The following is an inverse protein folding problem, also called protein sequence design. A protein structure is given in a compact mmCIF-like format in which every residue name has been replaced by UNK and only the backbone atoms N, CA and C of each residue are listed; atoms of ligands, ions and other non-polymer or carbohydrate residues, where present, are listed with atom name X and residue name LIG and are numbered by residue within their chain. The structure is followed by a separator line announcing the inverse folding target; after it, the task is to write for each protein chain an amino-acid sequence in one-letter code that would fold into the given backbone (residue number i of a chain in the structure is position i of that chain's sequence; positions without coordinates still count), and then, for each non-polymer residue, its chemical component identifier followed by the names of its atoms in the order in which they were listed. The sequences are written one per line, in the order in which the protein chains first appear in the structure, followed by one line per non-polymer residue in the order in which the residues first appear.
data_IF_892321290439
#
_entry.id   IF_892321290439
#
_cell.length_a   1.000
_cell.length_b   1.000
_cell.length_c   1.000
_cell.angle_alpha   90.00
_cell.angle_beta   90.00
_cell.angle_gamma   90.00
#
_symmetry.space_group_name_H-M   'P 1'
#
loop_
_entity.id
_entity.type
_entity.pdbx_description
1 polymer ?
#
# COMPACT_ATOMS: atom_id res chain seq x y z
N UNK A 1 -4.30 -23.15 47.79
CA UNK A 1 -4.72 -22.98 46.34
C UNK A 1 -5.51 -22.12 45.91
N UNK A 2 -5.55 -20.88 45.67
CA UNK A 2 -5.79 -19.71 45.10
C UNK A 2 -6.32 -19.75 43.79
N UNK A 3 -7.26 -20.13 42.96
CA UNK A 3 -7.68 -19.55 41.90
C UNK A 3 -8.27 -18.72 41.81
N UNK A 4 -7.65 -17.42 40.85
CA UNK A 4 -7.82 -16.26 40.41
C UNK A 4 -8.52 -16.40 38.88
N UNK A 5 -9.99 -16.17 39.17
CA UNK A 5 -10.90 -15.86 37.94
C UNK A 5 -10.75 -14.58 37.27
N UNK A 6 -10.11 -14.12 36.25
CA UNK A 6 -10.24 -13.08 35.96
C UNK A 6 -11.07 -12.93 34.79
N UNK A 7 -12.18 -12.21 35.48
CA UNK A 7 -13.45 -11.82 34.25
C UNK A 7 -13.17 -10.84 33.35
N UNK A 8 -13.58 -11.18 32.07
CA UNK A 8 -13.28 -10.62 30.82
C UNK A 8 -14.59 -9.63 30.18
N UNK A 9 -14.88 -8.79 30.80
CA UNK A 9 -16.30 -8.10 30.36
C UNK A 9 -15.62 -6.21 30.62
N UNK A 10 -15.04 -5.96 29.29
CA UNK A 10 -15.40 -5.04 28.76
C UNK A 10 -15.86 -4.74 27.01
N UNK A 11 -16.25 -4.48 26.58
CA UNK A 11 -16.63 -3.94 25.49
C UNK A 11 -16.05 -3.21 24.81
N UNK A 12 -14.66 -3.18 24.55
CA UNK A 12 -14.72 -2.27 23.65
C UNK A 12 -14.91 -1.91 22.17
N UNK A 13 -15.87 -1.26 22.20
CA UNK A 13 -16.33 -0.20 20.97
C UNK A 13 -15.43 0.35 20.09
N UNK A 14 -14.75 -0.68 19.25
CA UNK A 14 -13.98 -0.18 18.20
C UNK A 14 -14.84 0.61 17.03
N UNK A 15 -15.02 2.13 17.68
CA UNK A 15 -15.31 3.25 16.52
C UNK A 15 -13.93 3.87 16.34
N UNK A 16 -13.61 3.21 15.11
CA UNK A 16 -12.40 3.55 14.16
C UNK A 16 -13.16 4.72 13.58
N UNK A 17 -12.37 5.69 13.84
CA UNK A 17 -13.17 7.00 12.97
C UNK A 17 -12.52 6.70 11.61
N UNK A 18 -14.23 7.10 10.81
CA UNK A 18 -14.59 6.95 9.56
C UNK A 18 -14.36 8.04 8.93
N UNK A 19 -12.77 8.46 9.14
CA UNK A 19 -12.08 9.51 8.52
C UNK A 19 -11.19 9.35 7.34
N UNK A 20 -10.87 8.25 7.33
CA UNK A 20 -10.39 7.18 6.65
C UNK A 20 -11.04 7.56 4.70
N UNK A 21 -12.01 8.04 4.71
CA UNK A 21 -12.39 7.58 3.45
C UNK A 21 -12.35 8.73 2.58
N UNK A 22 -11.23 9.52 2.67
CA UNK A 22 -11.45 10.80 2.15
C UNK A 22 -9.79 10.79 1.54
N UNK A 23 -9.02 9.95 1.25
CA UNK A 23 -7.75 9.71 0.58
C UNK A 23 -7.96 9.04 -0.32
N UNK A 24 -7.05 9.94 -1.80
CA UNK A 24 -7.01 9.12 -2.88
C UNK A 24 -7.13 7.98 -3.18
N UNK A 25 -8.16 7.18 -3.35
CA UNK A 25 -8.30 5.83 -3.60
C UNK A 25 -7.15 5.40 -4.54
N UNK A 26 -5.69 4.77 -4.02
CA UNK A 26 -5.03 4.51 -5.48
C UNK A 26 -5.48 3.36 -5.87
N UNK A 27 -5.40 2.72 -6.76
CA UNK A 27 -6.38 1.99 -7.17
C UNK A 27 -5.32 0.26 -7.42
N UNK A 28 -4.33 0.18 -6.86
CA UNK A 28 -3.58 -0.92 -7.03
C UNK A 28 -3.20 -1.62 -5.80
N UNK A 29 -3.32 -3.09 -5.55
CA UNK A 29 -3.11 -4.01 -5.09
C UNK A 29 -1.19 -3.58 -4.62
N UNK A 30 -1.24 -2.80 -3.55
CA UNK A 30 0.09 -2.07 -3.05
C UNK A 30 0.85 -3.19 -2.25
N UNK A 31 1.77 -3.74 -2.48
CA UNK A 31 2.47 -4.36 -1.57
C UNK A 31 3.34 -3.88 -0.22
N UNK A 32 2.43 -4.04 0.85
CA UNK A 32 2.45 -3.70 2.17
C UNK A 32 3.92 -4.85 2.62
N UNK A 33 5.04 -4.76 2.99
CA UNK A 33 5.59 -5.62 4.04
C UNK A 33 5.74 -7.10 3.21
N UNK A 34 5.37 -7.50 2.45
CA UNK A 34 5.25 -9.02 1.81
C UNK A 34 6.90 -8.78 0.58
N UNK A 35 7.39 -9.08 1.18
CA UNK A 35 9.27 -9.62 0.82
C UNK A 35 9.38 -10.92 -0.08
N UNK A 36 8.20 -11.69 -0.36
CA UNK A 36 8.14 -13.14 -1.25
C UNK A 36 9.50 -12.19 -2.43
N UNK A 37 10.44 -13.20 -2.43
CA UNK A 37 11.10 -13.37 -3.50
C UNK A 37 10.16 -13.35 -5.05
N UNK A 38 10.75 -12.68 -6.01
CA UNK A 38 10.32 -13.00 -7.66
C UNK A 38 9.16 -11.65 -7.80
N UNK A 39 8.12 -12.09 -8.83
CA UNK A 39 7.30 -11.05 -9.15
C UNK A 39 6.47 -11.12 -8.52
N UNK A 40 5.55 -10.02 -8.29
CA UNK A 40 3.71 -10.17 -8.62
C UNK A 40 3.22 -8.90 -9.20
N UNK A 41 2.26 -9.17 -10.10
CA UNK A 41 0.78 -8.57 -10.22
C UNK A 41 -0.06 -8.43 -9.38
N UNK A 42 -0.44 -7.04 -9.12
CA UNK A 42 -1.47 -6.60 -8.72
C UNK A 42 -2.93 -6.20 -9.35
N UNK A 43 -3.86 -6.38 -9.54
CA UNK A 43 -4.65 -6.30 -10.35
C UNK A 43 -5.96 -5.28 -9.21
N UNK A 44 -5.90 -4.71 -8.91
CA UNK A 44 -7.39 -3.75 -8.31
C UNK A 44 -8.42 -3.05 -9.27
N UNK A 45 -9.45 -2.40 -8.62
CA UNK A 45 -10.34 -2.12 -9.43
C UNK A 45 -10.24 -0.94 -10.61
N UNK A 46 -9.64 -0.07 -10.24
CA UNK A 46 -8.59 1.29 -11.05
C UNK A 46 -7.44 1.44 -11.66
N UNK A 47 -6.78 0.13 -11.20
CA UNK A 47 -5.21 0.28 -11.48
C UNK A 47 -4.81 -1.00 -11.45
N UNK A 48 -3.58 -1.26 -11.59
CA UNK A 48 -2.45 -1.73 -12.46
C UNK A 48 -1.53 -1.87 -11.60
N UNK A 49 -0.65 -2.78 -10.40
CA UNK A 49 0.66 -2.83 -10.01
C UNK A 49 1.91 -4.25 -10.11
N UNK A 50 2.51 -3.98 -10.47
CA UNK A 50 3.52 -4.89 -10.66
C UNK A 50 4.77 -4.78 -9.53
N UNK A 51 5.44 -5.44 -8.97
CA UNK A 51 6.12 -5.35 -7.74
C UNK A 51 7.15 -6.77 -8.05
N UNK A 52 8.61 -6.56 -7.95
CA UNK A 52 9.72 -7.64 -7.50
C UNK A 52 10.04 -7.26 -6.13
N UNK A 53 9.86 -8.14 -5.45
CA UNK A 53 10.49 -8.70 -4.18
C UNK A 53 12.15 -9.76 -4.33
N UNK A 54 12.99 -9.19 -3.51
CA UNK A 54 14.43 -9.59 -3.36
C UNK A 54 14.67 -9.15 -2.29
N UNK A 55 14.51 -10.40 -1.19
CA UNK A 55 14.98 -10.65 0.01
C UNK A 55 14.63 -9.69 1.39
N UNK A 56 15.01 -8.63 1.15
CA UNK A 56 14.67 -7.61 2.11
C UNK A 56 14.65 -6.47 1.18
N UNK A 57 14.59 -6.09 0.24
CA UNK A 57 13.88 -5.47 -0.62
C UNK A 57 12.51 -5.50 -1.93
N UNK A 58 12.07 -4.56 -1.79
CA UNK A 58 11.49 -4.84 -3.18
C UNK A 58 10.93 -3.65 -3.65
N UNK A 59 10.81 -3.43 -5.06
CA UNK A 59 10.38 -2.34 -6.00
C UNK A 59 9.62 -2.40 -6.77
N UNK A 60 8.24 -1.73 -7.03
CA UNK A 60 7.10 -1.78 -6.96
C UNK A 60 6.99 -0.35 -8.16
N UNK A 61 6.04 -0.88 -9.13
CA UNK A 61 5.73 0.14 -10.16
C UNK A 61 3.92 -0.19 -10.19
N UNK A 62 3.29 1.31 -10.16
CA UNK A 62 1.51 1.27 -9.96
C UNK A 62 1.00 2.04 -11.10
N UNK A 63 0.29 1.76 -12.05
CA UNK A 63 -0.79 2.56 -12.80
C UNK A 63 -2.20 2.53 -12.32
N UNK A 64 -2.81 3.65 -11.27
CA UNK A 64 -3.77 3.85 -11.21
C UNK A 64 -4.54 4.78 -11.16
N UNK A 65 -5.79 4.98 -11.40
CA UNK A 65 -6.93 5.98 -12.02
C UNK A 65 -7.74 6.47 -10.03
N UNK A 66 -7.54 7.74 -9.96
CA UNK A 66 -8.03 8.39 -8.70
C UNK A 66 -9.71 8.34 -8.80
N UNK A 67 -9.76 8.50 -9.73
CA UNK A 67 -11.52 8.90 -9.98
C UNK A 67 -12.09 7.43 -11.19
N UNK A 68 -13.09 7.03 -10.60
CA UNK A 68 -13.74 5.89 -10.53
C UNK A 68 -15.15 5.74 -10.74
N UNK A 69 -16.40 6.83 -10.83
CA UNK A 69 -17.19 7.06 -11.01
C UNK A 69 -17.89 7.55 -12.10
N UNK A 70 -17.16 7.96 -12.91
CA UNK A 70 -17.81 8.10 -14.25
C UNK A 70 -17.38 8.02 -15.61
N UNK A 71 -16.58 7.90 -15.53
CA UNK A 71 -15.01 7.51 -17.53
C UNK A 71 -14.25 7.16 -16.79
N UNK A 72 -13.71 5.94 -17.19
CA UNK A 72 -12.09 5.42 -17.04
C UNK A 72 -11.40 5.74 -17.79
N UNK A 73 -12.23 6.47 -18.62
CA UNK A 73 -11.23 6.70 -20.44
C UNK A 73 -10.68 8.02 -20.22
N UNK A 74 -11.53 8.89 -19.45
CA UNK A 74 -10.94 10.15 -19.49
C UNK A 74 -10.14 10.70 -18.57
N UNK A 75 -9.44 9.73 -17.17
CA UNK A 75 -9.53 9.80 -16.01
C UNK A 75 -7.84 10.20 -16.05
N UNK A 76 -7.02 10.35 -15.93
CA UNK A 76 -5.70 10.39 -16.16
C UNK A 76 -4.86 9.66 -14.91
N UNK A 77 -4.02 8.23 -16.04
CA UNK A 77 -2.99 7.33 -15.00
C UNK A 77 -1.98 8.37 -14.46
N UNK A 78 -2.40 7.87 -12.80
CA UNK A 78 -1.33 8.58 -11.63
C UNK A 78 -0.73 7.31 -12.12
N UNK A 79 1.01 7.74 -12.44
CA UNK A 79 2.22 6.53 -11.52
C UNK A 79 2.95 6.42 -10.37
N UNK A 80 2.85 5.52 -9.79
CA UNK A 80 3.66 5.38 -8.73
C UNK A 80 4.72 4.57 -9.22
N UNK A 81 5.95 4.93 -8.16
CA UNK A 81 7.02 4.21 -8.40
C UNK A 81 7.55 3.93 -6.67
N UNK A 82 7.85 2.76 -5.79
CA UNK A 82 8.01 2.70 -4.91
C UNK A 82 9.28 1.96 -4.76
N UNK A 83 10.04 1.87 -3.64
CA UNK A 83 11.22 0.95 -3.00
C UNK A 83 10.60 0.65 -1.07
N UNK A 84 10.82 -0.54 -1.11
CA UNK A 84 10.21 -0.68 0.48
C UNK A 84 11.34 -1.66 0.90
N UNK A 85 12.50 -1.47 2.01
CA UNK A 85 13.43 -2.07 2.56
C UNK A 85 13.09 -2.69 4.42
N UNK A 86 13.01 -3.90 4.45
CA UNK A 86 12.63 -4.64 5.06
C UNK A 86 13.90 -4.78 5.97
N UNK A 87 13.59 -4.02 7.12
CA UNK A 87 14.47 -4.08 8.60
C UNK A 87 14.21 -5.10 9.76
N UNK A 88 12.62 -5.42 9.44
CA UNK A 88 12.12 -6.43 10.75
C UNK A 88 11.64 -7.79 10.10
N UNK A 89 11.65 -8.83 10.75
CA UNK A 89 10.59 -9.96 10.48
C UNK A 89 11.09 -11.11 11.90
N UNK A 90 9.50 -11.44 12.29
CA UNK A 90 9.88 -12.31 13.00
C UNK A 90 8.02 -13.28 13.46
N UNK A 91 7.82 -13.88 13.60
CA UNK A 91 6.52 -14.88 13.58
C UNK A 91 5.32 -13.85 13.01
N UNK A 92 5.42 -13.95 11.57
CA UNK A 92 4.58 -13.72 10.92
C UNK A 92 4.60 -11.80 10.81
N UNK A 93 4.99 -11.15 11.94
CA UNK A 93 5.34 -9.87 11.79
C UNK A 93 6.61 -9.39 10.92
N UNK A 94 6.36 -8.74 9.86
CA UNK A 94 7.46 -7.57 9.12
C UNK A 94 7.37 -6.25 9.13
N UNK A 95 8.17 -5.51 9.36
CA UNK A 95 8.56 -4.30 9.26
C UNK A 95 9.47 -3.29 8.36
N UNK A 96 9.21 -2.43 7.65
CA UNK A 96 10.30 -2.07 6.49
C UNK A 96 9.89 -0.41 6.69
N UNK A 97 11.12 0.42 5.86
CA UNK A 97 10.95 1.24 5.73
C UNK A 97 10.36 1.36 3.70
N UNK A 98 9.73 2.81 3.40
CA UNK A 98 9.57 2.58 2.43
C UNK A 98 9.94 4.32 1.58
N UNK A 99 9.53 4.28 0.43
CA UNK A 99 10.24 5.43 -0.35
C UNK A 99 9.52 5.40 -1.43
N UNK A 100 8.51 6.36 -1.81
CA UNK A 100 7.52 6.80 -3.08
C UNK A 100 7.99 7.56 -4.00
N UNK A 101 7.77 7.59 -4.92
CA UNK A 101 7.75 8.52 -6.10
C UNK A 101 6.44 8.73 -6.93
N UNK A 102 5.10 9.17 -6.80
CA UNK A 102 3.92 9.60 -7.62
C UNK A 102 3.83 10.45 -8.24
N UNK A 103 4.31 10.31 -9.87
CA UNK A 103 3.62 11.56 -10.73
C UNK A 103 1.83 11.39 -10.97
N UNK A 104 1.52 12.69 -10.52
CA UNK A 104 0.37 13.04 -10.99
C UNK A 104 -0.12 13.94 -12.29
N UNK A 105 -0.14 13.35 -13.28
CA UNK A 105 -0.34 14.40 -14.27
C UNK A 105 -1.24 15.30 -14.15
N UNK A 106 -1.99 15.12 -13.56
CA UNK A 106 -3.44 16.44 -13.23
C UNK A 106 -4.43 15.91 -14.04
N UNK A 107 -5.29 16.70 -14.09
CA UNK A 107 -6.51 16.93 -15.44
C UNK A 107 -5.70 17.90 -17.05
N UNK A 108 -6.37 17.40 -18.07
CA UNK A 108 -5.96 18.68 -19.15
C UNK A 108 -6.29 19.66 -18.95
N UNK A 109 -4.83 20.58 -19.78
CA UNK A 109 -4.51 22.16 -19.20
C UNK A 109 -4.03 22.26 -17.83
N UNK A 110 -3.77 21.43 -16.69
CA UNK A 110 -3.55 21.14 -15.50
C UNK A 110 -2.44 21.48 -15.35
N UNK A 111 -1.37 21.59 -14.45
CA UNK A 111 0.16 21.50 -13.69
C UNK A 111 0.08 19.78 -13.52
N UNK A 112 1.08 18.87 -13.88
CA UNK A 112 1.55 17.89 -13.54
C UNK A 112 2.38 17.61 -12.37
N UNK A 113 2.18 17.18 -11.03
CA UNK A 113 3.30 17.21 -10.06
C UNK A 113 3.86 15.84 -9.83
N UNK A 114 5.01 16.17 -8.78
CA UNK A 114 5.89 14.73 -8.71
C UNK A 114 5.79 14.90 -7.43
N UNK A 115 5.15 13.89 -6.14
CA UNK A 115 5.02 13.70 -5.22
C UNK A 115 5.76 12.61 -4.25
N UNK A 116 6.96 13.13 -4.06
CA UNK A 116 7.52 12.49 -3.45
C UNK A 116 7.45 11.53 -1.40
N UNK A 117 7.12 10.62 -1.43
CA UNK A 117 7.03 10.50 0.10
C UNK A 117 7.68 9.01 0.85
N UNK A 118 7.88 9.12 1.81
CA UNK A 118 8.54 8.36 2.65
C UNK A 118 7.96 8.02 3.93
N UNK A 119 7.64 6.27 4.78
CA UNK A 119 7.19 6.54 5.48
C UNK A 119 7.53 4.34 6.05
N UNK A 120 6.65 4.42 6.93
CA UNK A 120 6.86 2.75 7.15
C UNK A 120 5.84 1.80 7.07
N UNK A 121 6.25 0.33 6.74
CA UNK A 121 5.16 -0.55 5.97
C UNK A 121 5.08 -1.31 7.53
N UNK A 122 4.59 -2.27 8.12
CA UNK A 122 4.17 -3.29 8.49
C UNK A 122 2.56 -4.11 8.13
N UNK A 123 3.33 -5.47 8.36
CA UNK A 123 2.62 -6.12 7.75
C UNK A 123 2.44 -7.90 9.02
N UNK A 124 1.54 -7.95 9.08
CA UNK A 124 1.27 -9.34 9.96
C UNK A 124 0.31 -10.51 9.56
N UNK A 125 0.79 -11.81 9.10
CA UNK A 125 0.22 -12.93 8.70
C UNK A 125 -0.39 -13.60 9.99
N UNK A 126 -1.72 -14.25 9.88
CA UNK A 126 -1.83 -14.82 10.82
C UNK A 126 -2.81 -16.17 10.42
N UNK A 127 -3.43 -17.00 11.05
CA UNK A 127 -4.51 -17.90 10.67
C UNK A 127 -5.55 -17.79 11.53
N UNK A 128 -7.05 -18.07 10.77
CA UNK A 128 -7.92 -17.96 11.13
C UNK A 128 -8.94 -19.29 10.33
N UNK A 129 -9.19 -20.19 11.32
CA UNK A 129 -10.17 -21.13 10.95
C UNK A 129 -9.18 -22.21 9.89
N UNK A 130 -7.42 -22.03 10.06
CA UNK A 130 -6.96 -22.85 8.95
C UNK A 130 -7.00 -22.25 7.65
N UNK A 131 -7.13 -21.08 7.52
CA UNK A 131 -7.57 -20.10 6.48
C UNK A 131 -6.19 -19.18 6.88
N UNK A 132 -5.21 -19.00 5.73
CA UNK A 132 -4.16 -18.10 5.71
C UNK A 132 -4.83 -16.61 5.67
N UNK A 133 -4.00 -15.23 6.60
CA UNK A 133 -4.62 -14.15 6.14
C UNK A 133 -3.47 -13.71 6.44
N UNK A 134 -3.68 -12.16 5.93
CA UNK A 134 -2.44 -11.05 6.29
C UNK A 134 -2.94 -9.85 6.60
N UNK A 135 -2.57 -9.04 7.26
CA UNK A 135 -3.10 -7.73 7.38
C UNK A 135 -1.97 -6.76 7.41
N UNK A 136 -2.35 -5.56 6.56
CA UNK A 136 -0.98 -4.54 6.47
C UNK A 136 -1.32 -3.07 6.10
N UNK A 137 0.17 -2.64 6.90
CA UNK A 137 -0.51 -1.34 6.86
C UNK A 137 0.87 0.01 6.42
N UNK A 138 0.75 0.93 4.86
CA UNK A 138 1.78 1.63 5.05
C UNK A 138 1.33 2.89 5.59
N UNK A 139 1.90 3.45 5.82
CA UNK A 139 2.05 4.88 6.92
C UNK A 139 2.93 5.74 5.75
N UNK A 140 2.86 6.70 5.23
CA UNK A 140 3.47 7.67 4.52
C UNK A 140 3.57 8.56 4.55
N UNK A 141 4.22 9.97 4.38
CA UNK A 141 4.35 11.01 4.21
C UNK A 141 4.73 11.84 2.84
N UNK A 142 3.92 12.81 2.97
CA UNK A 142 4.32 13.80 1.22
C UNK A 142 4.36 15.19 1.87
N UNK A 143 4.81 16.01 1.07
CA UNK A 143 5.10 17.49 1.31
C UNK A 143 3.87 17.84 -0.01
N UNK A 144 2.97 18.20 0.99
CA UNK A 144 1.90 18.90 -0.31
C UNK A 144 2.42 19.55 -1.19
N UNK A 145 2.00 20.06 -2.17
CA UNK A 145 2.18 21.14 -2.86
C UNK A 145 1.15 21.85 -3.38
N UNK A 146 -0.10 21.50 -2.93
CA UNK A 146 -1.31 22.23 -3.22
C UNK A 146 -1.64 23.62 -2.85
N UNK A 147 -0.12 23.98 -1.52
CA UNK A 147 -0.43 25.08 -1.58
C UNK A 147 0.16 26.25 -1.93
N UNK A 148 1.37 25.70 -2.48
CA UNK A 148 1.88 27.18 -3.70
C UNK A 148 1.15 27.90 -4.51
N UNK A 149 -0.01 27.04 -4.57
CA UNK A 149 -1.38 28.02 -5.31
C UNK A 149 -1.60 29.35 -4.58
N UNK A 150 -2.01 29.30 -3.16
CA UNK A 150 -2.18 30.69 -2.69
C UNK A 150 -1.15 32.24 -2.57
N UNK A 151 0.18 31.22 -2.91
CA UNK A 151 1.26 32.75 -2.85
C UNK A 151 1.14 33.58 -4.31
N UNK A 152 0.18 33.46 -5.08
CA UNK A 152 -0.09 34.54 -5.89
C UNK A 152 -1.39 35.47 -5.39
N UNK A 153 -2.04 35.37 -4.74
CA UNK A 153 -2.86 35.97 -3.96
C UNK A 153 -2.48 36.39 -2.43
N UNK A 154 -1.68 37.58 -2.54
CA UNK A 154 -1.44 38.47 -1.59
C UNK A 154 -1.64 38.33 -0.11
N UNK A 155 -2.09 37.78 0.43
CA UNK A 155 -2.73 37.64 2.14
C UNK A 155 -2.49 36.68 2.75
N UNK A 156 -2.26 35.07 2.41
CA UNK A 156 -1.93 34.36 3.28
C UNK A 156 -0.56 34.40 3.46
N UNK A 157 -0.10 33.89 4.58
CA UNK A 157 1.23 33.51 4.71
C UNK A 157 1.56 32.11 4.52
N UNK A 158 2.63 32.11 4.01
CA UNK A 158 3.01 31.01 3.42
C UNK A 158 3.32 29.29 4.10
N UNK A 159 2.21 28.70 4.16
CA UNK A 159 2.50 27.38 5.24
C UNK A 159 3.36 26.48 5.14
N UNK A 160 3.65 26.72 6.83
CA UNK A 160 5.45 26.13 6.98
C UNK A 160 5.53 24.70 7.03
N UNK A 161 6.31 24.05 6.81
CA UNK A 161 6.83 22.71 6.79
C UNK A 161 6.02 21.71 7.20
N UNK A 162 5.34 21.90 8.80
CA UNK A 162 4.77 20.94 9.07
C UNK A 162 2.81 20.94 8.39
N UNK A 163 2.90 22.30 8.28
CA UNK A 163 1.61 22.43 7.93
C UNK A 163 1.75 21.78 6.27
N UNK A 164 2.33 21.49 5.50
CA UNK A 164 2.46 20.99 4.42
C UNK A 164 2.37 19.38 4.58
N UNK A 165 3.05 19.11 5.86
CA UNK A 165 3.12 17.53 5.73
C UNK A 165 1.82 16.94 5.73
N UNK A 166 1.65 16.30 5.10
CA UNK A 166 0.32 15.06 4.74
C UNK A 166 0.56 13.93 4.59
N UNK A 167 -0.66 12.74 4.76
CA UNK A 167 -0.45 11.68 4.42
C UNK A 167 -0.09 10.99 2.60
N UNK A 168 1.35 10.90 2.63
CA UNK A 168 1.60 10.43 1.25
C UNK A 168 0.55 9.12 0.30
N UNK A 169 0.84 9.46 -1.14
CA UNK A 169 0.28 8.13 -1.63
C UNK A 169 0.26 6.96 -1.37
N UNK A 170 1.59 6.70 -1.01
CA UNK A 170 1.54 5.03 -0.29
C UNK A 170 0.55 4.92 0.87
N UNK A 171 0.18 5.89 1.51
CA UNK A 171 -0.54 5.18 2.62
C UNK A 171 -1.56 4.95 2.42
N UNK A 172 -1.81 3.03 2.93
CA UNK A 172 -2.33 2.11 3.12
C UNK A 172 -3.10 1.21 3.72
N UNK A 173 -4.40 0.81 4.30
CA UNK A 173 -4.74 -0.28 4.94
C UNK A 173 -5.29 -1.42 4.19
N UNK A 174 -4.89 -2.89 4.66
CA UNK A 174 -5.28 -3.92 3.67
C UNK A 174 -5.17 -5.35 4.48
N UNK A 175 -5.96 -6.14 4.30
CA UNK A 175 -6.64 -6.98 4.59
C UNK A 175 -6.72 -8.36 3.70
N UNK A 176 -5.60 -9.08 3.62
CA UNK A 176 -5.46 -10.13 2.30
C UNK A 176 -5.80 -11.42 2.77
N UNK A 177 -6.67 -11.94 1.71
CA UNK A 177 -6.68 -13.66 2.03
C UNK A 177 -5.73 -14.37 1.00
N UNK A 178 -4.94 -15.76 1.68
CA UNK A 178 -3.94 -15.67 0.58
C UNK A 178 -4.17 -17.63 0.50
N UNK A 179 -5.16 -17.89 -0.38
CA UNK A 179 -5.67 -19.36 -0.73
C UNK A 179 -4.72 -20.04 -0.95
N UNK A 180 -3.11 -19.59 -1.54
CA UNK A 180 -1.83 -20.45 -2.14
C UNK A 180 -1.47 -19.25 -2.31
N UNK A 181 0.21 -19.87 -2.40
CA UNK A 181 1.52 -18.92 -2.47
C UNK A 181 1.60 -18.52 -3.57
N UNK A 182 0.62 -18.48 -4.82
CA UNK A 182 0.34 -17.67 -5.83
C UNK A 182 -0.75 -16.78 -5.71
N UNK A 183 -1.80 -16.62 -5.15
CA UNK A 183 -2.93 -16.44 -5.29
C UNK A 183 -3.50 -15.81 -4.27
N UNK A 184 -3.16 -13.86 -3.78
CA UNK A 184 -4.07 -13.08 -2.68
C UNK A 184 -5.36 -12.54 -3.52
N UNK A 185 -6.33 -12.11 -2.55
CA UNK A 185 -7.39 -11.76 -2.37
C UNK A 185 -7.04 -10.74 -1.47
N UNK A 186 -7.33 -9.05 -1.44
CA UNK A 186 -7.36 -7.93 -0.94
C UNK A 186 -8.32 -6.97 -1.03
N UNK A 187 -8.86 -6.77 -0.24
CA UNK A 187 -9.71 -5.70 0.30
C UNK A 187 -8.87 -4.57 0.70
N UNK A 188 -9.22 -3.24 0.89
CA UNK A 188 -8.11 -2.16 1.08
C UNK A 188 -7.03 -1.72 0.36
N UNK A 189 -5.60 -1.32 1.02
CA UNK A 189 -4.62 -1.53 -0.03
C UNK A 189 -4.77 -0.28 -1.12
N UNK A 190 -5.91 0.84 -0.54
CA UNK A 190 -6.03 1.75 -2.17
C UNK A 190 -6.58 1.08 -3.05
N UNK A 191 -6.91 -0.14 -3.25
CA UNK A 191 -8.45 -0.71 -4.08
C UNK A 191 -9.47 -1.20 -2.53
N UNK A 192 -10.80 -0.87 -3.47
CA UNK A 192 -11.89 -1.20 -2.37
C UNK A 192 -11.46 -2.88 -2.25
N UNK A 193 -11.39 -3.48 -3.67
CA UNK A 193 -10.77 -4.93 -3.73
C UNK A 193 -9.79 -5.10 -4.99
N UNK A 194 -9.12 -6.06 -4.68
CA UNK A 194 -8.17 -6.27 -5.51
C UNK A 194 -7.68 -8.05 -5.40
N UNK A 195 -6.74 -8.47 -6.29
CA UNK A 195 -5.90 -9.65 -6.67
C UNK A 195 -4.70 -9.45 -6.76
N UNK A 196 -3.95 -10.47 -6.48
CA UNK A 196 -2.37 -10.63 -6.75
C UNK A 196 -1.74 -11.97 -7.10
N UNK A 197 -0.84 -11.93 -7.98
CA UNK A 197 -0.32 -13.36 -8.57
C UNK A 197 0.70 -12.72 -8.38
N UNK A 198 1.26 -14.06 -7.88
CA UNK A 198 2.70 -14.04 -7.04
C UNK A 198 3.33 -14.77 -8.33
N UNK A 199 4.66 -14.59 -9.15
CA UNK A 199 5.52 -15.41 -9.71
C UNK A 199 6.46 -15.06 -9.46
N UNK A 200 6.70 -17.05 -8.77
CA UNK A 200 8.30 -16.83 -8.54
C UNK A 200 9.34 -17.58 -9.64
N UNK A 201 10.68 -17.15 -9.67
CA UNK A 201 11.51 -17.81 -11.10
C UNK A 201 11.56 -19.20 -10.30
N UNK A 202 11.29 -19.90 -10.73
CA UNK A 202 11.40 -21.37 -10.22
C UNK A 202 12.97 -21.63 -9.90
N UNK A 203 13.18 -21.97 -9.17
CA UNK A 203 14.92 -22.51 -9.23
C UNK A 203 15.04 -23.45 -10.28
N UNK A 204 16.12 -23.07 -11.29
CA UNK A 204 16.44 -23.49 -12.56
C UNK A 204 17.53 -25.18 -12.04
N UNK A 205 16.57 -25.53 -11.58
CA UNK A 205 17.25 -26.65 -10.66
C UNK A 205 16.21 -28.27 -10.87
N UNK A 206 15.18 -28.73 -12.39
CA UNK A 206 15.27 -29.65 -12.53
C UNK A 206 15.76 -30.46 -14.01
N UNK A 207 16.83 -29.83 -14.41
CA UNK A 207 17.48 -30.82 -15.57
C UNK A 207 18.60 -31.29 -14.74
N UNK A 208 19.57 -31.64 -13.91
CA UNK A 208 20.08 -32.25 -13.86
C UNK A 208 20.06 -33.31 -12.56
N UNK A 209 19.11 -34.23 -12.75
CA UNK A 209 19.44 -35.48 -11.61
C UNK A 209 19.01 -36.38 -12.83
N UNK A 210 19.48 -36.10 -14.10
CA UNK A 210 18.85 -37.44 -15.17
C UNK A 210 19.73 -37.46 -16.33
N UNK A 211 21.62 -37.85 -15.67
CA UNK A 211 22.60 -38.23 -16.26
C UNK A 211 23.43 -39.28 -15.18
#
# INVERSE_FOLDING_TARGET
MKRIVLSLTAPVSLSLPVTLLSLPVEASVQRSADFDKGSSLGLGLFGVAYDYGWEFLSLGLSAASPNSTSNVLSTPLRLNTRVVARFYQAEGLSAAVLAGVTLDPGLPGSRAYLTPDLGLSIGYDFREFDAPFAVRLNLSLAISQAQLQDTWQGSQPASNFLQRLTFGPQTSLEVAWMPSDHLEFTAGGGTLLGMRLKFWPEPAKRALQAV
#
